data_IF_113758220525
#
_entry.id   IF_113758220525
#
_cell.length_a   1.000
_cell.length_b   1.000
_cell.length_c   1.000
_cell.angle_alpha   90.00
_cell.angle_beta   90.00
_cell.angle_gamma   90.00
#
_symmetry.space_group_name_H-M   'P 1'
#
loop_
_entity.id
_entity.type
_entity.pdbx_description
1 polymer ?
#
# COMPACT_ATOMS: atom_id res chain seq x y z
N UNK A 1 -16.79 -3.67 3.91
CA UNK A 1 -15.51 -2.34 3.73
C UNK A 1 -16.96 -1.57 2.89
N UNK A 2 -16.81 -0.29 3.74
CA UNK A 2 -17.39 0.81 2.74
C UNK A 2 -16.22 1.47 2.32
N UNK A 3 -16.67 2.34 1.34
CA UNK A 3 -16.09 3.24 0.69
C UNK A 3 -15.50 4.16 1.39
N UNK A 4 -15.60 4.92 2.50
CA UNK A 4 -15.44 5.59 3.20
C UNK A 4 -14.21 4.89 4.28
N UNK A 5 -14.49 3.45 4.64
CA UNK A 5 -13.51 2.73 5.61
C UNK A 5 -12.10 2.64 4.49
N UNK A 6 -12.64 2.38 3.07
CA UNK A 6 -11.58 1.94 2.10
C UNK A 6 -10.53 3.34 1.95
N UNK A 7 -11.07 4.77 2.19
CA UNK A 7 -10.25 5.94 1.79
C UNK A 7 -9.20 6.65 2.95
N UNK A 8 -10.47 6.16 4.59
CA UNK A 8 -9.54 5.97 5.62
C UNK A 8 -8.18 4.76 5.85
N UNK A 9 -8.53 3.50 5.53
CA UNK A 9 -7.19 2.95 5.22
C UNK A 9 -6.44 3.47 4.03
N UNK A 10 -6.66 3.53 3.24
CA UNK A 10 -5.87 4.02 1.93
C UNK A 10 -4.91 5.49 2.41
N UNK A 11 -5.60 6.24 3.33
CA UNK A 11 -4.73 7.62 3.72
C UNK A 11 -3.49 6.93 4.82
N UNK A 12 -3.62 6.01 5.60
CA UNK A 12 -2.75 5.30 6.74
C UNK A 12 -2.12 5.19 5.91
N UNK A 13 -1.79 3.59 4.63
CA UNK A 13 -1.46 3.43 3.59
C UNK A 13 -0.08 4.57 2.96
N UNK A 14 -0.68 5.70 2.46
CA UNK A 14 -0.18 7.13 2.23
C UNK A 14 0.94 6.91 3.43
N UNK A 15 0.72 7.42 4.21
CA UNK A 15 1.42 8.01 5.63
C UNK A 15 2.70 6.86 5.98
N UNK A 16 2.55 5.51 5.86
CA UNK A 16 3.45 4.45 5.64
C UNK A 16 4.30 4.53 4.54
N UNK A 17 3.98 4.46 3.11
CA UNK A 17 4.82 5.14 2.07
C UNK A 17 5.39 6.04 1.86
N UNK A 18 4.92 7.20 2.11
CA UNK A 18 6.26 8.22 2.79
C UNK A 18 7.25 8.21 3.29
N UNK A 19 7.08 7.71 5.12
CA UNK A 19 7.70 7.16 5.96
C UNK A 19 8.90 6.56 5.13
N UNK A 20 8.54 5.36 4.49
CA UNK A 20 9.55 4.89 3.94
C UNK A 20 10.64 5.20 3.05
N UNK A 21 9.88 6.27 1.56
CA UNK A 21 10.86 6.32 0.81
C UNK A 21 11.29 8.21 1.08
N UNK A 22 11.04 9.28 2.64
CA UNK A 22 11.61 10.07 3.40
C UNK A 22 13.17 9.06 3.96
N UNK A 23 13.14 7.93 4.20
CA UNK A 23 13.61 7.42 5.63
C UNK A 23 14.42 6.08 4.82
N UNK A 24 14.54 5.98 3.79
CA UNK A 24 15.04 5.14 3.05
C UNK A 24 15.40 5.10 1.73
N UNK A 25 17.20 4.86 1.52
CA UNK A 25 17.72 4.84 0.19
C UNK A 25 17.96 3.59 -0.42
N UNK A 26 17.19 2.42 0.00
CA UNK A 26 17.44 0.89 -1.09
C UNK A 26 16.33 0.55 -1.23
N UNK A 27 15.05 1.26 -0.35
CA UNK A 27 13.45 0.59 -0.87
C UNK A 27 12.72 1.96 -1.10
N UNK A 28 12.03 1.43 -2.31
CA UNK A 28 10.84 2.66 -2.65
C UNK A 28 9.23 1.90 -2.44
N UNK A 29 8.24 2.65 -2.17
CA UNK A 29 7.23 2.10 -2.35
C UNK A 29 6.57 3.25 -3.08
N UNK A 30 5.40 2.95 -3.56
CA UNK A 30 4.47 3.25 -4.13
C UNK A 30 3.04 3.11 -4.51
N UNK A 31 2.16 3.82 -3.47
CA UNK A 31 0.88 3.71 -3.83
C UNK A 31 -0.17 3.89 -4.23
N UNK A 32 -1.20 3.87 -5.38
CA UNK A 32 -2.10 4.99 -6.12
C UNK A 32 -3.79 4.41 -6.12
N UNK A 33 -4.20 5.00 -5.59
CA UNK A 33 -5.89 5.28 -5.32
C UNK A 33 -6.45 5.82 -6.60
N UNK A 34 -7.20 4.83 -7.54
CA UNK A 34 -7.78 4.82 -8.13
C UNK A 34 -9.27 4.82 -8.09
N UNK A 35 -10.18 6.04 -8.51
CA UNK A 35 -11.83 5.37 -8.61
C UNK A 35 -11.89 4.91 -10.05
N UNK A 36 -12.84 4.12 -9.96
CA UNK A 36 -13.21 3.48 -10.98
C UNK A 36 -14.31 3.22 -11.26
N UNK A 37 -15.31 3.51 -12.71
CA UNK A 37 -16.44 3.70 -13.12
C UNK A 37 -16.81 2.23 -13.34
N UNK A 38 -17.19 1.48 -12.24
CA UNK A 38 -17.87 0.07 -12.25
C UNK A 38 -19.41 -0.05 -13.19
N UNK A 39 -19.76 -1.02 -13.48
CA UNK A 39 -21.03 -1.02 -14.77
C UNK A 39 -21.96 -0.58 -13.49
N UNK A 40 -22.15 -1.18 -12.62
CA UNK A 40 -23.32 -1.24 -11.16
C UNK A 40 -22.83 0.40 -10.54
N UNK A 41 -21.81 0.42 -9.85
CA UNK A 41 -21.96 1.56 -9.13
C UNK A 41 -20.00 1.57 -9.56
N UNK A 42 -19.63 3.18 -9.14
CA UNK A 42 -18.12 3.13 -8.74
C UNK A 42 -17.63 2.38 -7.39
N UNK A 43 -16.82 2.51 -8.08
CA UNK A 43 -15.54 1.80 -6.76
C UNK A 43 -13.94 2.25 -6.89
N UNK A 44 -13.35 1.89 -5.38
CA UNK A 44 -12.11 2.29 -5.61
C UNK A 44 -11.17 1.08 -5.65
N UNK A 45 -9.82 1.44 -6.27
CA UNK A 45 -9.07 0.13 -6.43
C UNK A 45 -8.07 1.18 -5.78
N UNK A 46 -7.05 0.00 -5.00
CA UNK A 46 -5.94 0.47 -4.13
C UNK A 46 -4.22 0.15 -4.90
N UNK A 47 -3.53 0.24 -5.59
CA UNK A 47 -2.19 -0.45 -5.89
C UNK A 47 -0.93 0.24 -5.25
N UNK A 48 -0.72 -1.19 -4.71
CA UNK A 48 0.81 -1.12 -3.47
C UNK A 48 1.46 -1.29 -4.54
N UNK A 49 2.71 -0.93 -4.80
CA UNK A 49 4.01 -1.46 -5.19
C UNK A 49 5.57 -0.75 -4.11
N UNK A 50 6.28 -2.22 -4.11
CA UNK A 50 7.58 -1.72 -3.05
C UNK A 50 8.45 -2.43 -4.14
N UNK A 51 9.69 -1.59 -4.33
CA UNK A 51 11.21 -1.95 -4.81
C UNK A 51 12.13 -2.13 -4.15
N UNK A 52 12.36 -3.17 -3.68
CA UNK A 52 13.71 -3.05 -3.36
C UNK A 52 15.32 -3.04 -3.92
N UNK A 53 16.23 -2.27 -4.22
CA UNK A 53 17.29 -2.37 -4.91
C UNK A 53 18.10 -3.44 -5.27
N UNK A 54 18.34 -3.82 -3.58
CA UNK A 54 19.12 -4.78 -3.40
C UNK A 54 19.19 -5.92 -4.00
N UNK A 55 17.94 -6.56 -4.09
CA UNK A 55 17.12 -8.04 -4.77
C UNK A 55 16.27 -7.83 -5.89
N UNK A 56 15.91 -6.82 -6.30
CA UNK A 56 15.55 -6.29 -7.50
C UNK A 56 13.87 -6.82 -7.29
N UNK A 57 13.13 -7.01 -6.37
CA UNK A 57 12.13 -7.54 -5.80
C UNK A 57 11.26 -6.38 -6.19
N UNK A 58 10.15 -6.94 -6.99
CA UNK A 58 8.50 -5.82 -7.28
C UNK A 58 7.67 -6.75 -6.81
N UNK A 59 6.91 -6.36 -5.24
CA UNK A 59 5.44 -6.48 -4.97
C UNK A 59 4.67 -6.12 -5.17
N UNK A 60 3.27 -6.75 -5.73
CA UNK A 60 2.33 -5.36 -6.39
C UNK A 60 1.05 -5.98 -5.32
N UNK A 61 0.49 -5.42 -4.84
CA UNK A 61 -0.82 -5.79 -4.21
C UNK A 61 -1.80 -4.76 -5.04
N UNK A 62 -3.41 -5.69 -5.59
CA UNK A 62 -4.55 -4.67 -6.24
C UNK A 62 -5.59 -5.06 -5.09
N UNK A 63 -5.83 -3.80 -4.32
CA UNK A 63 -7.52 -4.06 -3.91
C UNK A 63 -8.46 -3.14 -4.45
N UNK A 64 -9.45 -3.90 -4.87
CA UNK A 64 -10.71 -3.49 -5.73
C UNK A 64 -11.91 -3.85 -4.67
N UNK A 65 -13.25 -3.24 -4.90
CA UNK A 65 -14.28 -3.22 -3.90
C UNK A 65 -15.16 -4.59 -3.87
N UNK A 66 -14.49 -5.55 -4.07
CA UNK A 66 -14.87 -7.23 -3.95
C UNK A 66 -14.66 -7.83 -2.88
N UNK A 67 -15.01 -8.96 -2.73
CA UNK A 67 -14.62 -9.74 -1.51
C UNK A 67 -13.88 -9.47 -0.30
N UNK A 68 -12.53 -9.52 -1.04
CA UNK A 68 -11.36 -9.65 -0.78
C UNK A 68 -10.46 -8.10 -0.07
N UNK A 69 -10.96 -6.93 -0.41
CA UNK A 69 -11.10 -5.85 -0.56
C UNK A 69 -10.35 -5.76 0.68
N UNK A 70 -10.46 -5.42 1.97
CA UNK A 70 -10.42 -5.83 3.37
C UNK A 70 -9.15 -6.52 3.90
N UNK A 71 -8.87 -8.01 3.19
CA UNK A 71 -8.02 -9.06 3.68
C UNK A 71 -6.57 -8.27 2.71
N UNK A 72 -6.39 -7.68 1.36
CA UNK A 72 -5.61 -6.94 0.68
C UNK A 72 -5.02 -6.08 1.30
N UNK A 73 -6.19 -4.93 1.91
CA UNK A 73 -5.73 -3.49 2.52
C UNK A 73 -5.30 -4.30 4.10
N UNK A 74 -4.97 -5.22 4.93
CA UNK A 74 -4.72 -5.62 5.56
C UNK A 74 -3.13 -6.06 5.46
N UNK A 75 -2.98 -7.07 4.56
CA UNK A 75 -1.79 -7.83 3.93
C UNK A 75 -0.48 -6.35 2.96
N UNK A 76 -1.32 -5.38 2.57
CA UNK A 76 -0.43 -3.77 2.31
C UNK A 76 0.11 -3.49 4.02
N UNK A 77 -0.56 -2.93 4.88
CA UNK A 77 -0.53 -2.67 6.20
C UNK A 77 0.47 -3.57 6.78
N UNK A 78 0.51 -4.53 6.88
CA UNK A 78 1.03 -5.40 7.84
C UNK A 78 2.74 -5.64 6.96
N UNK A 79 2.56 -5.85 5.67
CA UNK A 79 3.78 -5.66 4.49
C UNK A 79 4.50 -4.26 4.59
N UNK A 80 4.06 -3.16 4.94
CA UNK A 80 4.47 -1.85 4.61
C UNK A 80 5.15 -1.80 6.15
N UNK A 81 4.66 -2.38 7.23
CA UNK A 81 5.12 -2.28 8.79
C UNK A 81 6.46 -3.01 9.00
N UNK A 82 6.09 -4.39 8.45
CA UNK A 82 7.62 -4.73 8.45
C UNK A 82 8.74 -4.09 7.56
N UNK A 83 8.54 -3.97 6.36
CA UNK A 83 9.16 -2.74 5.48
C UNK A 83 10.08 -1.87 6.69
N UNK A 84 8.92 -0.90 7.44
CA UNK A 84 9.51 0.26 8.06
C UNK A 84 10.26 -0.28 8.89
N UNK A 85 10.59 -1.30 9.80
CA UNK A 85 10.60 -1.77 11.10
C UNK A 85 12.41 -2.42 10.61
N UNK A 86 12.49 -2.94 9.50
CA UNK A 86 13.48 -3.00 8.64
C UNK A 86 14.86 -1.32 8.48
N UNK A 87 13.76 -0.75 7.87
CA UNK A 87 14.13 0.76 7.49
C UNK A 87 14.76 1.29 9.25
N UNK A 88 13.53 0.99 10.06
CA UNK A 88 14.86 1.92 11.35
C UNK A 88 15.84 0.92 11.80
N UNK A 89 15.96 0.03 11.79
CA UNK A 89 17.24 -1.14 12.18
C UNK A 89 18.38 -0.57 11.12
N UNK A 90 17.90 -0.56 10.29
CA UNK A 90 19.40 -0.13 9.22
C UNK A 90 19.73 1.43 9.17
N UNK A 91 18.97 2.10 9.68
CA UNK A 91 19.33 3.62 10.11
C UNK A 91 20.08 3.78 11.39
N UNK A 92 19.86 2.99 12.63
CA UNK A 92 20.45 2.95 13.87
C UNK A 92 21.96 2.40 13.91
#
# INVERSE_FOLDING_TARGET
MTNQEFREEASKLFNKVEYINENSGFISAFLELHHLKGIDKPFYSLTLRIDQYKTKDTFLYTSTGSGDTARTILEMHQVLDAVIEGVKEVVR
#
